data_IF_762372148523
#
_entry.id   IF_762372148523
#
_cell.length_a   1.000
_cell.length_b   1.000
_cell.length_c   1.000
_cell.angle_alpha   90.00
_cell.angle_beta   90.00
_cell.angle_gamma   90.00
#
_symmetry.space_group_name_H-M   'P 1'
#
loop_
_entity.id
_entity.type
_entity.pdbx_description
1 polymer ?
#
# COMPACT_ATOMS: atom_id res chain seq x y z
N UNK A 1 10.96 5.47 -10.94
CA UNK A 1 10.91 6.44 -9.82
C UNK A 1 9.27 6.44 -9.35
N UNK A 2 8.45 7.61 -10.05
CA UNK A 2 7.06 7.32 -9.84
C UNK A 2 6.43 6.42 -9.54
N UNK A 3 5.94 5.24 -10.42
CA UNK A 3 5.95 4.19 -9.62
C UNK A 3 5.97 3.50 -7.98
N UNK A 4 6.86 3.77 -7.67
CA UNK A 4 7.87 3.71 -6.65
C UNK A 4 7.27 4.30 -5.75
N UNK A 5 7.46 5.42 -5.75
CA UNK A 5 7.05 6.31 -4.75
C UNK A 5 5.73 6.38 -4.81
N UNK A 6 4.56 6.17 -5.78
CA UNK A 6 3.19 5.88 -5.94
C UNK A 6 2.77 4.50 -5.09
N UNK A 7 3.66 3.62 -5.32
CA UNK A 7 3.08 2.74 -4.43
C UNK A 7 3.33 2.28 -2.76
N UNK A 8 4.51 3.31 -2.33
CA UNK A 8 4.99 3.46 -0.97
C UNK A 8 3.55 4.21 -0.28
N UNK A 9 3.36 5.16 -1.33
CA UNK A 9 1.88 5.76 -0.56
C UNK A 9 0.42 5.30 -0.54
N UNK A 10 0.10 4.47 -1.63
CA UNK A 10 -0.96 3.70 -2.02
C UNK A 10 -1.19 2.66 -1.23
N UNK A 11 -0.22 1.84 -0.78
CA UNK A 11 -0.59 1.14 0.42
C UNK A 11 -1.23 1.42 1.56
N UNK A 12 -1.67 2.74 1.82
CA UNK A 12 -2.28 3.10 3.46
C UNK A 12 -3.93 3.16 2.63
N UNK A 13 -3.96 3.18 1.55
CA UNK A 13 -5.36 3.30 0.81
C UNK A 13 -6.51 2.31 1.20
N UNK A 14 -6.00 1.11 1.71
CA UNK A 14 -6.94 0.10 1.99
C UNK A 14 -7.43 -0.15 3.53
N UNK A 15 -6.20 0.86 4.54
CA UNK A 15 -6.39 0.92 5.53
C UNK A 15 -6.95 2.37 6.41
N UNK A 16 -7.08 3.23 5.48
CA UNK A 16 -7.75 4.43 5.91
C UNK A 16 -9.16 4.90 6.40
N UNK A 17 -9.71 3.70 5.57
CA UNK A 17 -11.55 3.63 6.30
C UNK A 17 -11.56 3.40 7.74
N UNK A 18 -10.25 2.21 8.20
CA UNK A 18 -10.76 1.98 9.71
C UNK A 18 -10.29 2.91 10.38
N UNK A 19 -9.86 4.40 10.07
CA UNK A 19 -9.60 5.50 11.10
C UNK A 19 -10.39 6.54 11.26
N UNK A 20 -11.07 6.19 10.48
CA UNK A 20 -12.54 6.94 9.95
C UNK A 20 -13.81 7.07 10.89
N UNK A 21 -13.76 5.99 11.25
CA UNK A 21 -15.13 5.34 12.15
C UNK A 21 -15.43 6.02 13.53
N UNK A 22 -14.17 6.84 13.99
CA UNK A 22 -13.87 7.72 15.45
C UNK A 22 -14.77 9.40 14.77
N UNK A 23 -14.87 9.52 13.46
CA UNK A 23 -14.70 11.13 13.20
C UNK A 23 -16.59 11.03 13.17
N UNK A 24 -17.24 12.75 13.85
CA UNK A 24 -18.90 12.64 13.72
C UNK A 24 -18.84 12.62 12.20
N UNK A 25 -20.04 12.59 11.95
CA UNK A 25 -21.23 12.05 10.32
C UNK A 25 -20.95 13.70 10.01
N UNK A 26 -20.90 14.42 10.72
CA UNK A 26 -21.08 15.78 10.02
C UNK A 26 -19.70 16.53 10.00
N UNK A 27 -18.74 15.58 10.20
CA UNK A 27 -17.17 16.23 9.97
C UNK A 27 -17.09 16.43 8.16
N UNK A 28 -16.46 17.85 8.06
CA UNK A 28 -16.66 18.28 6.76
C UNK A 28 -15.53 17.32 5.34
N UNK A 29 -16.53 16.71 4.38
CA UNK A 29 -15.31 16.01 3.64
C UNK A 29 -13.65 16.36 3.26
N UNK A 30 -13.56 18.14 2.81
CA UNK A 30 -12.47 18.90 2.54
C UNK A 30 -11.45 18.50 3.51
N UNK A 31 -11.88 18.61 4.85
CA UNK A 31 -10.61 18.77 6.60
C UNK A 31 -10.58 17.23 6.40
N UNK A 32 -11.11 15.93 6.41
CA UNK A 32 -10.70 14.97 6.31
C UNK A 32 -9.69 14.76 5.04
N UNK A 33 -10.10 14.92 3.95
CA UNK A 33 -9.22 15.22 2.98
C UNK A 33 -7.99 16.02 3.28
N UNK A 34 -7.69 16.83 3.84
CA UNK A 34 -6.22 17.74 3.71
C UNK A 34 -5.97 17.56 4.53
N UNK A 35 -6.46 17.14 6.01
CA UNK A 35 -5.44 16.53 7.20
C UNK A 35 -5.33 15.08 6.57
N UNK A 36 -5.75 14.38 6.05
CA UNK A 36 -5.20 12.80 5.25
C UNK A 36 -4.00 13.20 4.24
N UNK A 37 -4.23 14.05 3.44
CA UNK A 37 -3.28 14.62 2.44
C UNK A 37 -1.97 15.12 2.91
N UNK A 38 -2.15 16.30 4.02
CA UNK A 38 -0.89 16.73 4.46
C UNK A 38 -0.39 15.78 5.51
N UNK A 39 -0.79 14.70 6.45
CA UNK A 39 -0.76 13.83 7.35
C UNK A 39 0.30 12.41 6.52
N UNK A 40 0.24 12.49 5.17
CA UNK A 40 0.72 11.28 4.62
C UNK A 40 1.89 12.29 3.63
N UNK A 41 1.54 12.87 3.34
CA UNK A 41 2.59 14.01 1.63
C UNK A 41 3.85 14.09 2.93
N UNK A 42 3.51 15.12 3.93
CA UNK A 42 4.63 15.69 4.47
C UNK A 42 5.64 15.16 5.17
N UNK A 43 5.54 14.14 5.58
CA UNK A 43 6.03 12.44 6.20
C UNK A 43 6.99 12.17 4.99
N UNK A 44 5.97 11.54 4.17
CA UNK A 44 6.37 10.97 2.78
C UNK A 44 7.68 11.82 1.99
N UNK A 45 7.54 13.28 1.62
CA UNK A 45 8.18 13.48 1.11
C UNK A 45 9.80 13.96 1.73
N UNK A 46 9.60 13.98 3.01
CA UNK A 46 10.88 14.52 3.69
C UNK A 46 11.47 13.00 3.96
N UNK A 47 11.19 11.69 4.17
CA UNK A 47 11.82 10.67 4.40
C UNK A 47 12.32 10.41 2.99
N UNK A 48 11.37 10.36 1.86
CA UNK A 48 12.17 9.69 0.84
C UNK A 48 13.35 11.24 0.66
N UNK A 49 13.20 12.60 0.27
CA UNK A 49 14.34 13.51 0.18
C UNK A 49 15.78 12.84 0.96
N UNK A 50 15.24 12.52 2.26
CA UNK A 50 16.57 12.12 3.08
C UNK A 50 16.93 10.70 2.51
N UNK A 51 16.05 10.05 1.61
CA UNK A 51 16.94 8.59 1.21
C UNK A 51 17.47 9.01 0.11
N UNK A 52 16.88 9.60 -1.08
CA UNK A 52 18.24 10.58 -2.00
C UNK A 52 18.82 11.11 -1.73
N UNK A 53 19.18 12.20 -0.79
CA UNK A 53 20.27 12.67 -0.40
C UNK A 53 21.60 11.79 0.26
N UNK A 54 20.68 10.19 0.63
CA UNK A 54 21.89 9.18 0.79
C UNK A 54 22.18 8.61 0.22
N UNK A 55 21.58 8.11 -0.75
CA UNK A 55 21.06 7.53 -1.97
C UNK A 55 22.19 8.45 -2.86
N UNK A 56 21.99 9.30 -3.27
CA UNK A 56 23.27 10.20 -4.02
C UNK A 56 24.89 10.25 -3.82
N UNK A 57 24.96 10.67 -2.27
CA UNK A 57 25.97 10.16 -1.52
C UNK A 57 26.65 8.85 -1.52
N UNK A 58 26.08 7.89 -1.85
CA UNK A 58 26.55 6.32 -2.12
C UNK A 58 27.52 6.34 -3.28
N UNK A 59 27.43 7.09 -4.12
CA UNK A 59 28.41 6.96 -5.62
C UNK A 59 29.47 7.72 -5.27
N UNK A 60 29.53 8.91 -4.26
CA UNK A 60 31.08 8.91 -3.85
C UNK A 60 31.65 8.69 -2.72
N UNK A 61 30.96 7.89 -1.96
CA UNK A 61 31.74 7.14 -0.78
C UNK A 61 31.60 5.84 -0.30
N UNK A 62 33.12 5.33 -0.85
CA UNK A 62 32.92 3.94 -1.19
C UNK A 62 33.25 2.86 0.33
N UNK A 63 33.28 3.70 1.36
CA UNK A 63 32.96 3.32 2.08
C UNK A 63 31.56 2.99 2.66
N UNK A 64 30.93 4.11 2.52
CA UNK A 64 29.00 3.68 2.76
C UNK A 64 28.65 2.36 1.56
N UNK A 65 29.31 2.28 0.59
CA UNK A 65 28.97 0.94 -0.71
C UNK A 65 28.93 0.05 0.28
N UNK A 66 30.01 -0.08 1.17
CA UNK A 66 30.13 -1.43 1.57
C UNK A 66 29.67 -1.89 2.74
N UNK A 67 29.55 -0.59 4.02
CA UNK A 67 28.18 -0.55 4.94
C UNK A 67 26.96 -1.34 4.45
N UNK A 68 26.47 -0.40 3.11
CA UNK A 68 25.26 -0.71 2.32
C UNK A 68 24.68 -2.36 2.24
N UNK A 69 25.93 -2.37 1.15
CA UNK A 69 25.79 -4.33 0.89
C UNK A 69 26.18 -5.01 1.95
N UNK A 70 27.05 -4.75 2.71
CA UNK A 70 27.15 -5.77 4.11
C UNK A 70 26.59 -5.98 5.20
N UNK A 71 26.07 -5.09 5.57
CA UNK A 71 25.47 -4.55 6.84
C UNK A 71 23.81 -3.84 6.49
N UNK A 72 23.73 -3.35 5.36
CA UNK A 72 21.92 -2.90 5.05
C UNK A 72 21.67 -1.52 5.40
N UNK A 73 20.98 -1.21 5.12
CA UNK A 73 20.10 0.45 5.56
C UNK A 73 20.58 0.54 6.51
N UNK A 74 19.59 0.16 7.81
CA UNK A 74 20.06 0.78 9.22
C UNK A 74 21.25 1.29 9.67
N UNK A 75 22.31 -0.02 9.41
CA UNK A 75 23.84 0.50 9.40
C UNK A 75 24.56 1.66 8.61
N UNK A 76 23.37 1.51 7.10
CA UNK A 76 24.38 2.65 6.37
C UNK A 76 23.48 4.03 6.98
N UNK A 77 22.45 4.43 7.65
CA UNK A 77 21.96 5.32 8.61
C UNK A 77 22.80 5.84 9.85
N UNK A 78 22.99 4.55 10.43
CA UNK A 78 23.98 4.77 11.50
C UNK A 78 25.71 5.50 11.07
N UNK A 79 25.99 4.93 9.97
CA UNK A 79 27.19 5.66 9.24
C UNK A 79 27.34 7.16 9.08
N UNK A 80 26.19 7.60 8.25
CA UNK A 80 25.64 8.61 7.62
C UNK A 80 25.37 10.19 9.20
N UNK A 81 25.02 9.36 10.04
CA UNK A 81 25.18 9.86 11.33
C UNK A 81 25.96 9.99 12.46
N UNK A 82 27.39 9.38 11.94
CA UNK A 82 28.39 9.29 12.50
C UNK A 82 29.27 10.45 12.95
N UNK A 83 29.04 12.00 12.12
CA UNK A 83 29.68 12.84 12.12
C UNK A 83 29.20 13.75 13.53
N UNK A 84 27.60 13.38 13.68
CA UNK A 84 27.13 14.64 14.81
C UNK A 84 27.41 13.88 15.71
N UNK A 85 28.21 12.80 16.12
CA UNK A 85 28.62 11.87 17.74
C UNK A 85 27.45 11.76 18.48
N UNK A 86 27.48 11.71 19.59
CA UNK A 86 25.79 11.33 20.42
C UNK A 86 25.02 11.93 20.22
N UNK A 87 25.05 13.33 19.41
CA UNK A 87 23.65 13.46 19.15
C UNK A 87 22.56 12.57 17.80
N UNK A 88 23.74 11.70 16.90
CA UNK A 88 23.45 11.08 15.97
C UNK A 88 22.50 9.77 16.58
N UNK A 89 23.27 9.40 17.32
CA UNK A 89 23.07 8.07 18.38
C UNK A 89 21.11 8.32 19.02
N UNK A 90 21.65 9.59 19.32
CA UNK A 90 19.97 9.87 19.78
C UNK A 90 18.90 10.25 18.12
N UNK A 91 19.00 10.69 17.22
CA UNK A 91 18.46 10.74 16.35
C UNK A 91 18.20 9.00 15.85
N UNK A 92 18.98 8.29 16.01
CA UNK A 92 18.89 6.70 15.23
C UNK A 92 17.54 6.35 16.36
N UNK A 93 17.35 6.27 17.33
CA UNK A 93 16.58 6.12 18.75
C UNK A 93 15.35 6.34 17.74
N UNK A 94 15.34 7.91 17.70
CA UNK A 94 14.21 8.40 17.23
C UNK A 94 13.54 7.98 16.09
N UNK A 95 14.23 7.72 14.95
CA UNK A 95 13.91 7.28 13.45
C UNK A 95 13.55 5.52 13.90
N UNK A 96 14.28 4.97 14.80
CA UNK A 96 12.99 3.69 15.16
C UNK A 96 12.00 3.59 15.82
N UNK A 97 12.14 4.46 16.67
CA UNK A 97 10.75 4.50 17.60
C UNK A 97 9.81 5.08 16.65
N UNK A 98 10.12 5.65 15.39
CA UNK A 98 9.27 6.45 14.26
C UNK A 98 8.75 5.01 13.24
N UNK A 99 9.97 3.78 13.07
CA UNK A 99 9.40 2.99 12.41
C UNK A 99 8.50 1.99 13.10
N UNK A 100 9.04 1.83 14.45
CA UNK A 100 7.61 1.28 15.54
C UNK A 100 6.49 1.83 15.48
N UNK A 101 6.10 2.95 15.29
CA UNK A 101 4.90 3.92 15.39
C UNK A 101 4.21 3.62 14.10
N UNK A 102 5.10 3.84 12.72
CA UNK A 102 4.62 3.55 11.50
C UNK A 102 4.34 2.05 11.40
N UNK A 103 4.84 0.97 12.24
CA UNK A 103 4.38 -0.46 12.22
C UNK A 103 2.66 -0.52 12.96
N UNK A 104 2.49 0.41 13.67
CA UNK A 104 1.35 0.31 14.70
C UNK A 104 0.11 0.45 14.27
N UNK A 105 -0.56 0.92 12.97
CA UNK A 105 -1.47 1.15 12.20
C UNK A 105 -1.85 0.15 11.39
N UNK A 106 -0.53 -0.38 10.61
CA UNK A 106 -1.17 -1.39 9.92
C UNK A 106 -0.95 -2.63 10.26
N UNK A 107 -0.93 -3.38 11.99
CA UNK A 107 -0.63 -4.05 12.61
C UNK A 107 -1.79 -4.05 13.18
N UNK A 108 -2.88 -3.09 13.58
CA UNK A 108 -4.40 -2.85 14.20
C UNK A 108 -4.93 -2.71 12.99
N UNK A 109 -5.22 -2.59 11.43
CA UNK A 109 -5.67 -2.59 10.54
C UNK A 109 -5.95 -4.37 10.11
N UNK A 110 -4.66 -5.09 9.77
CA UNK A 110 -4.66 -5.89 9.82
C UNK A 110 -5.23 -7.06 10.94
N UNK A 111 -5.53 -6.64 12.51
CA UNK A 111 -6.67 -7.51 13.47
C UNK A 111 -7.42 -7.51 12.74
N UNK A 112 -8.15 -6.00 12.48
CA UNK A 112 -9.31 -5.62 12.11
C UNK A 112 -10.33 -6.22 10.94
N UNK A 113 -9.28 -6.23 9.66
CA UNK A 113 -9.49 -7.27 8.89
C UNK A 113 -9.51 -8.62 8.74
N UNK A 114 -9.11 -9.17 9.67
CA UNK A 114 -9.27 -10.51 9.94
C UNK A 114 -10.44 -10.85 10.57
N UNK A 115 -11.33 -9.71 11.22
CA UNK A 115 -12.51 -9.61 12.42
C UNK A 115 -13.76 -9.45 11.07
N UNK A 116 -13.54 -8.63 10.04
CA UNK A 116 -14.15 -8.08 8.87
C UNK A 116 -14.36 -9.85 8.00
N UNK A 117 -13.18 -10.08 7.56
CA UNK A 117 -13.63 -11.99 6.85
C UNK A 117 -14.52 -12.38 7.22
N UNK A 118 -15.34 -12.93 8.70
CA UNK A 118 -16.36 -13.57 8.92
C UNK A 118 -16.79 -13.28 10.63
N UNK A 119 -17.70 -13.53 10.73
CA UNK A 119 -18.67 -13.39 12.23
C UNK A 119 -17.82 -14.34 13.15
N UNK A 120 -17.11 -15.24 12.48
CA UNK A 120 -16.77 -16.11 13.87
C UNK A 120 -15.35 -15.72 14.14
N UNK A 121 -14.46 -15.03 13.21
CA UNK A 121 -12.95 -14.71 13.80
C UNK A 121 -13.11 -12.96 14.52
N UNK A 122 -14.53 -12.97 14.39
CA UNK A 122 -14.43 -11.33 14.89
C UNK A 122 -14.50 -11.45 16.60
N UNK A 123 -15.46 -12.68 16.76
CA UNK A 123 -15.30 -12.98 18.52
C UNK A 123 -14.23 -13.13 19.27
N UNK A 124 -12.96 -13.55 18.66
CA UNK A 124 -11.51 -13.95 18.74
C UNK A 124 -11.01 -12.15 19.28
N UNK A 125 -10.70 -12.11 20.74
CA UNK A 125 -10.46 -10.56 20.62
C UNK A 125 -8.93 -9.72 19.61
N UNK A 126 -9.03 -8.87 19.66
CA UNK A 126 -8.13 -8.14 18.53
C UNK A 126 -7.02 -8.15 18.68
N UNK A 127 -6.36 -8.23 20.05
CA UNK A 127 -5.30 -8.14 20.62
C UNK A 127 -4.31 -10.08 20.17
N UNK A 128 -5.30 -10.88 20.08
CA UNK A 128 -4.64 -12.00 19.76
C UNK A 128 -4.33 -11.98 18.23
N UNK A 129 -5.20 -11.24 16.86
CA UNK A 129 -4.86 -11.42 15.88
C UNK A 129 -3.67 -10.49 15.50
N UNK A 130 -3.31 -9.50 16.30
CA UNK A 130 -2.16 -8.45 16.26
C UNK A 130 -1.02 -9.35 16.79
N UNK A 131 -1.26 -9.77 17.57
CA UNK A 131 0.04 -10.76 18.06
C UNK A 131 0.75 -11.78 17.47
N UNK A 132 -0.28 -12.41 16.66
CA UNK A 132 -0.41 -13.56 15.83
C UNK A 132 0.46 -12.70 14.29
N UNK A 133 -0.09 -11.84 13.78
CA UNK A 133 0.36 -10.85 12.74
C UNK A 133 1.87 -10.20 12.78
N UNK A 134 2.27 -9.84 14.21
CA UNK A 134 3.30 -9.63 14.79
C UNK A 134 4.38 -10.94 14.65
N UNK A 135 4.24 -11.77 15.01
CA UNK A 135 5.11 -13.39 15.09
C UNK A 135 5.02 -13.07 13.86
N UNK A 136 3.99 -13.34 12.82
CA UNK A 136 4.28 -13.84 11.42
C UNK A 136 5.39 -12.58 10.58
N UNK A 137 5.33 -11.41 11.07
CA UNK A 137 5.97 -10.68 10.33
C UNK A 137 7.56 -10.21 11.09
N UNK A 138 8.00 -10.74 12.29
CA UNK A 138 8.73 -10.67 12.62
C UNK A 138 9.18 -11.61 12.69
N UNK A 139 9.15 -13.31 11.91
CA UNK A 139 9.87 -14.32 11.62
C UNK A 139 10.36 -14.17 10.15
N UNK A 140 9.35 -13.78 9.00
CA UNK A 140 9.64 -13.22 8.16
C UNK A 140 10.61 -11.91 7.81
N UNK A 141 10.81 -11.26 8.62
CA UNK A 141 11.62 -10.00 8.91
C UNK A 141 13.05 -10.61 9.27
N UNK A 142 13.12 -11.81 9.89
CA UNK A 142 14.30 -12.58 9.87
C UNK A 142 15.01 -13.31 9.40
N UNK A 143 14.23 -14.23 8.84
CA UNK A 143 14.47 -14.71 7.45
C UNK A 143 14.90 -14.11 6.10
N UNK A 144 14.27 -12.90 6.17
CA UNK A 144 14.29 -12.28 5.08
C UNK A 144 15.34 -11.31 5.23
N UNK A 145 16.11 -11.12 6.22
CA UNK A 145 17.57 -10.34 6.08
C UNK A 145 18.15 -9.99 5.34
N UNK A 146 18.53 -11.19 4.82
CA UNK A 146 19.77 -11.64 3.79
C UNK A 146 19.33 -11.17 2.56
N UNK A 147 18.15 -10.93 2.04
CA UNK A 147 17.88 -10.41 1.07
C UNK A 147 16.55 -9.18 0.79
N UNK A 148 16.45 -8.65 1.96
CA UNK A 148 15.59 -7.36 2.39
C UNK A 148 15.73 -6.41 0.81
N UNK A 149 16.34 -5.90 0.44
CA UNK A 149 16.57 -5.07 -0.98
C UNK A 149 15.80 -5.24 -1.40
N UNK A 150 16.27 -6.76 -2.26
CA UNK A 150 15.77 -7.33 -3.35
C UNK A 150 14.29 -7.38 -2.76
N UNK A 151 13.46 -7.81 -2.26
CA UNK A 151 12.43 -7.72 -1.66
C UNK A 151 11.54 -7.07 -1.52
N UNK A 152 12.37 -5.83 -0.62
CA UNK A 152 11.24 -4.48 -0.92
C UNK A 152 10.95 -3.87 -1.82
N UNK A 153 12.12 -3.49 -2.63
CA UNK A 153 12.25 -2.95 -4.31
C UNK A 153 11.02 -3.50 -4.68
N UNK A 154 10.56 -4.53 -4.94
CA UNK A 154 10.04 -5.67 -6.25
C UNK A 154 8.53 -5.73 -5.09
N UNK A 155 8.64 -5.96 -4.25
CA UNK A 155 6.89 -5.69 -3.01
C UNK A 155 6.08 -4.26 -3.36
N UNK A 156 7.21 -3.15 -3.40
CA UNK A 156 6.68 -1.85 -3.42
C UNK A 156 5.59 -1.72 -4.66
N UNK A 157 6.32 -2.15 -6.01
CA UNK A 157 5.64 -1.65 -6.93
C UNK A 157 4.80 -3.02 -7.13
N UNK A 158 4.61 -4.51 -6.60
CA UNK A 158 3.10 -5.04 -6.89
C UNK A 158 2.45 -3.96 -5.83
N UNK A 159 2.91 -3.78 -4.39
CA UNK A 159 1.68 -2.81 -3.72
C UNK A 159 0.65 -1.70 -4.72
N UNK A 160 1.96 -0.97 -5.51
CA UNK A 160 1.03 -0.20 -6.21
C UNK A 160 0.18 -0.76 -7.27
N UNK A 161 0.31 -1.89 -7.67
CA UNK A 161 -0.95 -2.44 -9.01
C UNK A 161 -2.31 -2.91 -8.58
N UNK A 162 -1.50 -3.20 -7.16
CA UNK A 162 -3.27 -4.02 -6.31
C UNK A 162 -3.99 -2.77 -5.50
N UNK A 163 -2.97 -1.85 -5.50
CA UNK A 163 -3.85 -0.76 -4.58
C UNK A 163 -4.44 0.29 -5.90
N UNK A 164 -3.98 0.20 -6.69
CA UNK A 164 -4.16 1.30 -7.65
C UNK A 164 -5.70 0.42 -8.49
N UNK A 165 -5.95 -0.99 -8.15
CA UNK A 165 -7.10 -1.40 -8.67
C UNK A 165 -7.85 -1.40 -7.78
N UNK A 166 -7.80 -1.77 -6.54
CA UNK A 166 -8.87 -1.16 -5.44
C UNK A 166 -8.80 0.10 -5.60
N UNK A 167 -8.14 1.22 -6.03
CA UNK A 167 -8.66 2.99 -5.59
C UNK A 167 -10.07 2.80 -7.06
N UNK A 168 -8.78 2.49 -8.21
CA UNK A 168 -10.47 2.40 -9.45
C UNK A 168 -11.84 2.50 -8.90
N UNK A 169 -11.66 1.07 -8.77
CA UNK A 169 -12.92 -0.13 -8.51
C UNK A 169 -13.54 0.79 -6.96
N UNK A 170 -13.37 1.42 -6.12
CA UNK A 170 -13.77 1.85 -4.99
C UNK A 170 -14.50 3.29 -5.65
N UNK A 171 -13.73 3.90 -6.34
CA UNK A 171 -13.80 5.41 -6.88
C UNK A 171 -15.15 5.13 -7.86
N UNK A 172 -14.83 4.02 -8.98
CA UNK A 172 -15.67 4.25 -9.67
C UNK A 172 -17.25 3.47 -8.71
N UNK A 173 -17.40 3.05 -7.90
CA UNK A 173 -18.75 2.72 -7.26
C UNK A 173 -18.91 3.62 -6.12
N UNK A 174 -18.01 4.63 -5.39
CA UNK A 174 -18.86 5.46 -4.65
C UNK A 174 -19.19 6.62 -6.18
N UNK A 175 -18.34 7.32 -7.18
CA UNK A 175 -18.74 8.41 -8.40
C UNK A 175 -19.93 7.38 -8.98
N UNK A 176 -20.18 6.67 -9.59
CA UNK A 176 -20.77 6.42 -10.72
C UNK A 176 -22.06 5.92 -10.62
N UNK A 177 -22.17 4.84 -9.25
CA UNK A 177 -22.98 3.65 -9.18
C UNK A 177 -23.72 4.23 -7.52
N UNK A 178 -22.82 4.50 -6.64
CA UNK A 178 -23.55 5.59 -4.77
C UNK A 178 -23.10 6.79 -4.59
N UNK A 179 -22.99 7.15 -6.01
CA UNK A 179 -23.65 9.08 -5.87
C UNK A 179 -24.62 9.73 -5.41
N UNK A 180 -26.04 8.87 -5.83
CA UNK A 180 -27.22 9.34 -5.13
C UNK A 180 -27.83 8.10 -4.29
N UNK A 181 -27.43 7.38 -4.46
CA UNK A 181 -27.88 6.00 -3.25
C UNK A 181 -27.68 6.21 -2.29
N UNK A 182 -26.30 6.56 -2.20
CA UNK A 182 -25.55 6.44 -0.66
C UNK A 182 -25.26 4.92 -0.34
N UNK A 183 -24.99 4.91 0.74
CA UNK A 183 -24.65 3.76 1.89
C UNK A 183 -25.24 3.01 2.77
N UNK A 184 -26.14 1.89 2.52
CA UNK A 184 -26.98 1.75 3.81
C UNK A 184 -26.23 0.75 4.61
N UNK A 185 -26.62 1.20 6.25
CA UNK A 185 -25.55 0.89 7.24
C UNK A 185 -26.66 -0.11 8.04
N UNK A 186 -27.55 -0.67 7.55
CA UNK A 186 -28.56 -1.64 7.98
C UNK A 186 -28.47 -3.17 7.81
N UNK A 187 -27.79 -2.79 6.16
CA UNK A 187 -27.39 -4.38 5.39
C UNK A 187 -26.22 -4.91 5.65
N UNK A 188 -25.03 -3.97 6.13
CA UNK A 188 -23.87 -4.56 6.06
C UNK A 188 -23.20 -5.80 6.27
N UNK A 189 -23.80 -6.18 7.50
CA UNK A 189 -23.63 -7.66 7.94
C UNK A 189 -24.28 -8.63 7.38
N UNK A 190 -25.46 -8.40 6.96
CA UNK A 190 -26.25 -9.41 6.25
C UNK A 190 -25.86 -9.92 4.90
N UNK A 191 -25.37 -11.05 4.40
CA UNK A 191 -25.07 -11.32 2.94
C UNK A 191 -25.73 -11.50 2.21
N UNK A 192 -26.76 -11.71 1.97
CA UNK A 192 -28.04 -11.74 1.50
C UNK A 192 -28.36 -10.54 0.94
N UNK A 193 -28.23 -9.32 1.78
CA UNK A 193 -28.72 -7.50 0.77
C UNK A 193 -27.28 -7.29 0.27
N UNK A 194 -26.47 -7.88 0.43
CA UNK A 194 -24.98 -7.86 -0.73
C UNK A 194 -24.84 -7.77 -1.76
N UNK A 195 -24.26 -6.91 -2.55
CA UNK A 195 -23.95 -7.33 -4.49
C UNK A 195 -23.35 -8.61 -4.09
N UNK A 196 -23.35 -9.63 -5.10
CA UNK A 196 -22.38 -9.91 -5.23
C UNK A 196 -20.92 -9.99 -5.32
N UNK A 197 -20.39 -8.82 -5.41
CA UNK A 197 -18.93 -8.79 -5.75
C UNK A 197 -18.16 -9.12 -6.66
N UNK A 198 -19.21 -10.25 -7.55
CA UNK A 198 -18.40 -10.28 -9.03
C UNK A 198 -17.44 -9.68 -9.44
N UNK A 199 -18.81 -8.29 -9.53
CA UNK A 199 -18.27 -7.77 -10.93
C UNK A 199 -16.62 -7.07 -10.34
N UNK A 200 -16.55 -6.70 -8.76
CA UNK A 200 -15.22 -6.01 -8.55
C UNK A 200 -13.85 -6.84 -8.69
N UNK A 201 -14.69 -8.63 -8.35
CA UNK A 201 -13.48 -9.65 -8.14
C UNK A 201 -12.72 -9.62 -10.01
N UNK A 202 -13.38 -9.80 -10.74
CA UNK A 202 -13.57 -10.18 -11.92
C UNK A 202 -12.45 -8.45 -12.61
N UNK A 203 -13.11 -7.93 -12.38
CA UNK A 203 -12.14 -6.12 -12.44
C UNK A 203 -10.60 -5.94 -11.86
N UNK A 204 -10.98 -6.16 -10.52
CA UNK A 204 -9.53 -6.72 -9.82
C UNK A 204 -8.72 -7.64 -10.45
N UNK A 205 -8.61 -8.78 -11.17
CA UNK A 205 -8.36 -9.61 -11.71
C UNK A 205 -8.03 -9.04 -13.24
N UNK A 206 -8.51 -8.79 -14.02
CA UNK A 206 -8.05 -8.21 -15.16
C UNK A 206 -7.20 -7.30 -15.10
N UNK A 207 -7.49 -6.01 -13.90
CA UNK A 207 -6.21 -5.02 -13.24
C UNK A 207 -5.04 -5.83 -13.38
N UNK A 208 -5.23 -7.03 -12.44
CA UNK A 208 -3.51 -7.99 -12.53
C UNK A 208 -3.17 -8.00 -13.58
N UNK A 209 -4.17 -8.39 -14.49
CA UNK A 209 -3.73 -8.70 -16.06
C UNK A 209 -2.94 -7.84 -16.95
N UNK A 210 -3.61 -6.75 -16.27
CA UNK A 210 -3.16 -5.23 -16.96
C UNK A 210 -1.68 -5.16 -16.33
N UNK A 211 -1.71 -5.26 -15.08
CA UNK A 211 0.07 -4.99 -14.11
C UNK A 211 0.74 -6.13 -14.77
N UNK A 212 0.47 -7.33 -15.29
CA UNK A 212 1.74 -8.75 -15.77
C UNK A 212 2.41 -7.65 -17.37
N UNK A 213 1.03 -7.36 -17.72
CA UNK A 213 1.41 -7.10 -19.32
C UNK A 213 2.38 -5.90 -19.44
N UNK A 214 2.22 -4.99 -18.09
CA UNK A 214 3.06 -3.34 -18.57
C UNK A 214 4.04 -3.54 -17.06
N UNK A 215 4.24 -4.33 -15.88
CA UNK A 215 5.35 -4.05 -15.20
C UNK A 215 6.83 -4.00 -15.96
N UNK A 216 7.64 -3.97 -15.19
CA UNK A 216 8.71 -3.99 -15.58
C UNK A 216 9.86 -4.05 -13.94
N UNK A 217 9.86 -5.57 -13.82
CA UNK A 217 10.07 -5.76 -12.35
C UNK A 217 11.84 -6.57 -12.63
N UNK A 218 12.84 -6.49 -11.29
CA UNK A 218 13.95 -7.59 -11.72
C UNK A 218 13.47 -8.89 -11.80
N UNK A 219 12.66 -10.17 -11.59
CA UNK A 219 12.26 -11.00 -11.79
C UNK A 219 11.35 -11.19 -13.19
N UNK A 220 10.74 -10.18 -13.34
CA UNK A 220 9.71 -10.45 -14.83
C UNK A 220 9.49 -8.64 -15.26
N UNK A 221 9.57 -9.15 -16.49
CA UNK A 221 9.16 -8.10 -17.84
C UNK A 221 8.57 -8.43 -18.85
N UNK A 222 7.14 -7.42 -18.75
CA UNK A 222 5.62 -7.66 -19.20
C UNK A 222 6.13 -7.23 -20.77
N UNK A 223 5.16 -8.05 -21.38
CA UNK A 223 5.24 -8.08 -22.70
C UNK A 223 5.29 -6.42 -23.23
N UNK A 224 4.22 -5.91 -23.10
CA UNK A 224 3.82 -4.73 -23.48
C UNK A 224 5.14 -3.92 -22.61
N UNK A 225 6.07 -4.02 -21.80
CA UNK A 225 6.76 -3.47 -21.03
C UNK A 225 8.07 -3.54 -21.98
N UNK A 226 8.51 -4.51 -22.83
CA UNK A 226 9.19 -4.59 -23.30
C UNK A 226 9.79 -3.95 -24.87
N UNK A 227 8.73 -3.09 -25.05
CA UNK A 227 8.51 -2.89 -26.25
C UNK A 227 8.76 -1.29 -26.43
N UNK A 228 8.98 -0.99 -25.21
CA UNK A 228 9.66 0.61 -24.87
C UNK A 228 10.93 0.50 -24.16
N UNK A 229 11.40 0.75 -25.27
CA UNK A 229 13.01 0.65 -25.44
C UNK A 229 14.02 -0.76 -24.86
N UNK A 230 14.76 -0.58 -25.06
CA UNK A 230 16.15 -1.99 -24.58
C UNK A 230 15.79 -1.84 -22.61
N UNK A 231 15.35 -1.42 -22.08
CA UNK A 231 15.28 -0.90 -20.76
C UNK A 231 14.09 -1.45 -20.51
N UNK A 232 13.26 -1.51 -21.07
CA UNK A 232 11.60 -1.58 -21.15
C UNK A 232 11.07 -0.06 -20.24
N UNK A 233 9.69 -0.29 -20.54
CA UNK A 233 8.95 0.84 -19.91
C UNK A 233 8.34 -0.04 -18.36
N UNK A 234 8.28 0.66 -17.19
CA UNK A 234 6.84 0.56 -16.43
C UNK A 234 5.79 1.23 -16.33
N UNK A 235 5.28 0.46 -16.39
CA UNK A 235 3.71 0.54 -17.34
C UNK A 235 2.51 -0.05 -16.63
N UNK A 236 2.95 -0.75 -14.94
CA UNK A 236 2.39 -1.58 -14.79
C UNK A 236 0.52 -1.07 -13.50
N UNK A 237 0.92 0.26 -12.71
CA UNK A 237 0.39 0.70 -12.38
C UNK A 237 -0.97 1.78 -13.68
N UNK A 238 -0.55 2.47 -14.78
CA UNK A 238 -1.12 2.57 -15.64
C UNK A 238 -1.61 1.26 -16.04
N UNK A 239 -1.58 0.28 -16.38
CA UNK A 239 -2.38 -0.12 -17.26
C UNK A 239 -3.11 -1.41 -16.19
N UNK A 240 -3.16 -0.87 -14.74
CA UNK A 240 -4.37 -1.54 -13.92
C UNK A 240 -5.21 -0.86 -13.94
N UNK A 241 -4.71 0.79 -14.21
CA UNK A 241 -5.93 1.74 -14.17
C UNK A 241 -7.21 1.74 -15.64
N UNK A 242 -6.55 1.22 -16.80
CA UNK A 242 -7.16 1.01 -17.64
C UNK A 242 -8.09 0.11 -17.93
N UNK A 243 -7.13 -1.39 -17.27
CA UNK A 243 -8.04 -2.57 -17.43
C UNK A 243 -8.97 -2.78 -16.33
N UNK A 244 -8.59 -2.03 -15.25
CA UNK A 244 -9.84 -2.30 -14.02
C UNK A 244 -11.27 -1.35 -14.10
N UNK A 245 -10.28 0.38 -14.48
CA UNK A 245 -11.59 1.31 -14.84
C UNK A 245 -12.21 0.69 -16.63
N UNK A 246 -11.80 0.16 -16.91
CA UNK A 246 -12.66 0.02 -18.33
C UNK A 246 -13.43 -1.07 -17.68
N UNK A 247 -13.16 -2.36 -17.22
CA UNK A 247 -13.97 -3.24 -17.01
C UNK A 247 -14.81 -3.99 -16.07
N UNK A 248 -14.63 -2.88 -14.86
CA UNK A 248 -15.98 -2.66 -13.80
C UNK A 248 -16.60 -1.97 -13.97
N UNK A 249 -16.87 -0.67 -14.87
CA UNK A 249 -18.14 -0.02 -15.05
C UNK A 249 -19.09 -0.98 -16.10
N UNK A 250 -18.94 -1.38 -16.85
CA UNK A 250 -19.44 -2.18 -17.56
C UNK A 250 -19.90 -3.67 -16.72
N UNK A 251 -18.90 -4.22 -16.20
CA UNK A 251 -19.55 -5.60 -15.26
C UNK A 251 -20.24 -5.33 -14.24
N UNK A 252 -20.06 -3.92 -13.74
CA UNK A 252 -20.86 -3.63 -12.36
C UNK A 252 -22.31 -3.15 -13.12
N UNK A 253 -22.37 -2.80 -14.22
CA UNK A 253 -24.09 -2.15 -14.62
C UNK A 253 -24.73 -4.06 -15.13
N UNK A 254 -23.54 -4.77 -15.36
CA UNK A 254 -24.49 -5.77 -15.88
C UNK A 254 -25.10 -6.61 -14.66
N UNK A 255 -24.06 -6.40 -13.66
CA UNK A 255 -24.07 -6.95 -12.23
C UNK A 255 -25.54 -6.81 -11.63
N UNK A 256 -25.94 -5.35 -11.80
CA UNK A 256 -27.22 -4.56 -11.55
C UNK A 256 -28.25 -5.14 -11.93
N UNK A 257 -27.96 -5.34 -13.44
CA UNK A 257 -28.96 -5.84 -14.27
C UNK A 257 -29.82 -7.49 -14.07
N UNK A 258 -28.71 -8.05 -13.44
CA UNK A 258 -29.06 -9.43 -13.22
C UNK A 258 -29.58 -10.02 -11.77
N UNK A 259 -28.23 -9.54 -10.99
CA UNK A 259 -28.92 -9.52 -9.53
C UNK A 259 -29.92 -8.54 -8.87
N UNK A 260 -30.85 -7.14 -9.75
CA UNK A 260 -31.38 -6.16 -9.24
C UNK A 260 -30.85 -5.61 -8.50
N UNK A 261 -29.28 -5.29 -7.66
CA UNK A 261 -28.69 -4.71 -6.91
C UNK A 261 -27.72 -4.26 -7.03
#
# INVERSE_FOLDING_TARGET
>A
MFTICFGSASGFLPIASDYYITYPDTTPRWKTFSLTWIGIVVPMVFFQSVGLAIGSALGTNEDWVDVYYDQGYGALIGTVLKPVHGFGTFLMVIFFLGLVGNNIPNTYSAGLSIQALSPRLAVIPRLIWTLLGVIIYTVCGVAGRGNLMTIISNFLSVIGYWTSALFIIVLEEDLIFRRKSGYDFDSYITPHKLPWGAAAVVSFLLGIVGAVLGMNQTWYVGVVARQIGSMGGELGVFSVFIFAGCSYPVLRYLERRFSGR
#
